data_IF_185401442382
#
_entry.id   IF_185401442382
#
_cell.length_a   1.000
_cell.length_b   1.000
_cell.length_c   1.000
_cell.angle_alpha   90.00
_cell.angle_beta   90.00
_cell.angle_gamma   90.00
#
_symmetry.space_group_name_H-M   'P 1'
#
loop_
_entity.id
_entity.type
_entity.pdbx_description
1 polymer ?
#
# COMPACT_ATOMS: atom_id res chain seq x y z
N UNK A 1 -20.98 12.15 4.35
CA UNK A 1 -21.44 10.95 3.20
C UNK A 1 -20.24 10.25 3.19
N UNK A 2 -21.00 9.04 2.99
CA UNK A 2 -20.14 8.04 3.07
C UNK A 2 -19.84 8.39 1.62
N UNK A 3 -18.31 8.00 1.07
CA UNK A 3 -17.64 8.23 -0.42
C UNK A 3 -17.89 7.13 -1.04
N UNK A 4 -17.52 5.66 -0.86
CA UNK A 4 -17.61 4.49 -1.27
C UNK A 4 -19.15 3.97 -0.86
N UNK A 5 -19.83 3.74 -2.05
CA UNK A 5 -21.36 2.91 -1.88
C UNK A 5 -21.01 1.69 -2.54
N UNK A 6 -21.46 0.62 -2.20
CA UNK A 6 -21.61 -0.97 -2.93
C UNK A 6 -21.10 -0.75 -4.18
N UNK A 7 -21.91 -0.13 -5.60
CA UNK A 7 -21.99 -0.07 -6.61
C UNK A 7 -20.93 1.40 -6.71
N UNK A 8 -19.94 2.08 -6.24
CA UNK A 8 -18.82 2.37 -6.45
C UNK A 8 -17.60 1.31 -5.86
N UNK A 9 -17.90 0.24 -5.58
CA UNK A 9 -17.00 -0.73 -4.64
C UNK A 9 -16.68 -1.18 -6.26
N UNK A 10 -17.73 -2.21 -6.69
CA UNK A 10 -17.96 -3.23 -7.89
C UNK A 10 -17.34 -1.88 -8.94
N UNK A 11 -17.62 -0.74 -8.94
CA UNK A 11 -16.94 0.15 -10.36
C UNK A 11 -15.40 0.13 -10.08
N UNK A 12 -14.71 0.17 -9.21
CA UNK A 12 -13.57 -0.08 -8.89
C UNK A 12 -13.00 -1.28 -9.33
N UNK A 13 -13.53 -2.49 -8.78
CA UNK A 13 -13.25 -3.58 -8.75
C UNK A 13 -13.37 -3.99 -10.80
N UNK A 14 -14.15 -3.51 -10.94
CA UNK A 14 -14.57 -3.95 -12.64
C UNK A 14 -14.72 -3.41 -13.65
N UNK A 15 -14.96 -2.08 -13.62
CA UNK A 15 -14.81 -0.93 -14.24
C UNK A 15 -13.22 -0.61 -15.04
N UNK A 16 -12.26 -1.37 -14.81
CA UNK A 16 -10.78 -0.70 -15.29
C UNK A 16 -10.52 -2.46 -15.18
N UNK A 17 -10.05 -2.59 -16.78
CA UNK A 17 -10.04 -4.09 -16.77
C UNK A 17 -8.45 -4.26 -16.71
N UNK A 18 -7.68 -3.56 -17.66
CA UNK A 18 -6.50 -3.36 -17.20
C UNK A 18 -6.23 -3.85 -15.77
N UNK A 19 -6.74 -3.06 -14.37
CA UNK A 19 -6.16 -2.57 -13.34
C UNK A 19 -6.72 -4.25 -12.35
N UNK A 20 -7.33 -5.32 -13.04
CA UNK A 20 -8.14 -6.26 -12.45
C UNK A 20 -7.45 -6.42 -10.93
N UNK A 21 -6.02 -7.21 -11.07
CA UNK A 21 -5.00 -7.25 -10.18
C UNK A 21 -4.97 -6.59 -9.45
N UNK A 22 -5.25 -5.24 -9.40
CA UNK A 22 -4.36 -4.06 -8.59
C UNK A 22 -5.16 -3.04 -8.30
N UNK A 23 -6.36 -2.83 -8.34
CA UNK A 23 -7.64 -2.06 -8.03
C UNK A 23 -7.70 -1.13 -7.08
N UNK A 24 -7.26 -2.52 -5.45
CA UNK A 24 -7.48 -1.92 -4.57
C UNK A 24 -6.01 -1.34 -4.62
N UNK A 25 -4.66 -1.36 -4.69
CA UNK A 25 -3.79 -0.79 -4.47
C UNK A 25 -3.89 1.01 -5.28
N UNK A 26 -4.38 1.17 -6.07
CA UNK A 26 -4.90 2.36 -6.57
C UNK A 26 -5.51 3.33 -6.04
N UNK A 27 -7.10 2.64 -5.66
CA UNK A 27 -7.88 3.12 -4.41
C UNK A 27 -7.36 3.54 -3.47
N UNK A 28 -6.67 2.21 -2.93
CA UNK A 28 -6.03 2.75 -1.16
C UNK A 28 -5.01 4.08 -1.25
N UNK A 29 -4.09 3.92 -2.40
CA UNK A 29 -3.03 4.95 -2.48
C UNK A 29 -4.10 6.37 -2.60
N UNK A 30 -4.89 6.65 -3.64
CA UNK A 30 -5.73 7.74 -3.91
C UNK A 30 -6.51 7.65 -2.73
N UNK A 31 -7.16 7.24 -1.68
CA UNK A 31 -7.65 7.26 -0.79
C UNK A 31 -6.82 8.01 0.40
N UNK A 32 -5.68 7.47 0.93
CA UNK A 32 -5.04 7.37 1.65
C UNK A 32 -4.38 9.19 1.01
N UNK A 33 -3.69 9.60 0.05
CA UNK A 33 -3.55 10.98 -0.63
C UNK A 33 -4.87 11.84 -0.47
N UNK A 34 -5.75 11.76 -0.48
CA UNK A 34 -7.11 12.52 -0.64
C UNK A 34 -7.79 12.42 1.18
N UNK A 35 -6.89 11.90 2.01
CA UNK A 35 -7.42 12.27 3.26
C UNK A 35 -8.83 11.49 3.77
N UNK A 36 -8.66 10.38 2.94
CA UNK A 36 -10.11 9.55 2.98
C UNK A 36 -9.84 8.03 3.65
N UNK A 37 -9.29 8.09 5.14
CA UNK A 37 -8.76 6.59 5.60
C UNK A 37 -9.99 6.07 6.39
N UNK A 38 -11.09 6.01 6.34
CA UNK A 38 -12.40 5.45 6.75
C UNK A 38 -12.94 5.12 5.90
N UNK A 39 -12.55 4.81 4.35
CA UNK A 39 -13.26 4.34 3.40
C UNK A 39 -12.15 3.10 2.54
N UNK A 40 -11.16 2.79 3.23
CA UNK A 40 -9.59 1.76 3.12
C UNK A 40 -10.86 0.45 3.65
N UNK A 41 -11.10 0.70 5.06
CA UNK A 41 -11.74 -0.87 5.27
C UNK A 41 -12.49 -1.39 4.21
N UNK A 42 -13.41 -0.58 3.67
CA UNK A 42 -14.30 -1.34 2.75
C UNK A 42 -13.85 -1.42 1.54
N UNK A 43 -12.75 -1.18 0.63
CA UNK A 43 -11.86 -1.54 -0.16
C UNK A 43 -11.46 -3.10 0.04
N UNK A 44 -10.68 -2.82 1.29
CA UNK A 44 -10.04 -3.82 1.90
C UNK A 44 -11.22 -5.09 1.82
N UNK A 45 -12.06 -5.78 3.19
CA UNK A 45 -12.90 -6.34 3.07
C UNK A 45 -13.64 -6.60 1.62
N UNK A 46 -13.87 -5.82 0.98
CA UNK A 46 -14.47 -6.11 -0.20
C UNK A 46 -12.73 -6.87 -0.96
N UNK A 47 -11.86 -6.43 -1.28
CA UNK A 47 -10.77 -6.85 -2.20
C UNK A 47 -10.45 -8.28 -1.50
N UNK A 48 -10.65 -8.72 -0.16
CA UNK A 48 -10.38 -10.05 0.57
C UNK A 48 -11.89 -10.65 0.52
N UNK A 49 -12.33 -10.56 0.05
CA UNK A 49 -13.89 -11.55 -0.99
C UNK A 49 -13.56 -11.76 -2.18
N UNK A 50 -13.62 -10.40 -3.21
CA UNK A 50 -13.20 -10.41 -4.49
C UNK A 50 -11.79 -10.90 -5.24
N UNK A 51 -11.04 -11.23 -4.44
CA UNK A 51 -9.59 -11.67 -5.12
C UNK A 51 -9.87 -13.39 -4.87
N UNK A 52 -10.71 -13.52 -4.28
CA UNK A 52 -11.22 -15.43 -4.51
C UNK A 52 -12.19 -15.80 -5.18
N UNK A 53 -12.53 -14.62 -6.12
CA UNK A 53 -13.24 -14.69 -7.47
C UNK A 53 -12.60 -15.06 -8.65
N UNK A 54 -13.08 -15.68 -9.58
CA UNK A 54 -12.01 -15.99 -10.87
C UNK A 54 -11.78 -14.72 -11.77
N UNK A 55 -11.32 -14.31 -12.60
CA UNK A 55 -10.81 -13.27 -13.30
C UNK A 55 -12.07 -13.03 -14.28
N UNK A 56 -13.17 -12.25 -14.38
CA UNK A 56 -14.04 -11.85 -16.02
C UNK A 56 -13.85 -12.31 -17.29
N UNK A 57 -12.63 -12.00 -18.12
CA UNK A 57 -12.10 -12.00 -18.94
C UNK A 57 -12.00 -14.22 -19.32
N UNK A 58 -12.38 -14.26 -17.71
CA UNK A 58 -12.26 -15.88 -18.16
C UNK A 58 -13.85 -16.58 -18.33
N UNK A 59 -14.63 -15.59 -18.50
CA UNK A 59 -15.76 -16.19 -18.65
C UNK A 59 -16.34 -15.66 -20.39
N UNK A 60 -17.06 -16.73 -21.07
CA UNK A 60 -17.53 -16.14 -22.29
C UNK A 60 -19.01 -15.55 -21.95
N UNK A 61 -18.74 -14.52 -23.20
CA UNK A 61 -19.70 -12.93 -23.76
C UNK A 61 -20.50 -12.95 -23.03
N UNK A 62 -21.44 -13.87 -22.28
CA UNK A 62 -23.22 -13.66 -22.49
C UNK A 62 -23.45 -13.47 -20.79
N UNK A 63 -22.57 -13.03 -19.83
CA UNK A 63 -22.85 -12.40 -18.74
C UNK A 63 -23.29 -10.99 -18.55
N UNK A 64 -24.62 -11.13 -17.78
CA UNK A 64 -25.00 -9.74 -17.23
C UNK A 64 -23.90 -8.43 -16.73
N UNK A 65 -23.72 -7.40 -16.90
CA UNK A 65 -22.69 -7.03 -16.48
C UNK A 65 -21.89 -6.60 -15.11
N UNK A 66 -20.94 -7.16 -14.60
CA UNK A 66 -20.75 -7.35 -13.46
C UNK A 66 -20.56 -5.79 -12.70
N UNK A 67 -20.70 -5.27 -13.51
CA UNK A 67 -21.22 -3.84 -12.94
C UNK A 67 -22.77 -3.17 -12.24
N UNK A 68 -23.29 -3.96 -12.89
CA UNK A 68 -24.81 -4.14 -12.42
C UNK A 68 -25.55 -4.78 -11.69
N UNK A 69 -24.74 -6.08 -11.56
CA UNK A 69 -25.09 -7.55 -10.57
C UNK A 69 -25.91 -7.28 -9.44
N UNK A 70 -26.71 -7.64 -9.05
CA UNK A 70 -27.00 -7.36 -7.68
C UNK A 70 -26.63 -8.37 -6.84
N UNK A 71 -26.07 -9.66 -7.23
CA UNK A 71 -24.92 -10.16 -6.20
C UNK A 71 -24.10 -9.70 -5.80
N UNK A 72 -23.26 -9.37 -6.92
CA UNK A 72 -21.70 -8.75 -6.89
C UNK A 72 -22.01 -7.30 -5.86
N UNK A 73 -22.93 -6.59 -6.41
CA UNK A 73 -23.46 -5.30 -5.00
C UNK A 73 -23.56 -5.70 -4.10
N UNK A 74 -24.59 -6.60 -3.58
CA UNK A 74 -24.83 -7.22 -2.24
C UNK A 74 -23.78 -7.71 -1.56
N UNK A 75 -22.64 -8.58 -1.81
CA UNK A 75 -21.59 -9.07 -1.85
C UNK A 75 -20.46 -7.86 -1.07
N UNK A 76 -20.43 -6.63 -2.14
CA UNK A 76 -20.20 -5.39 -1.68
C UNK A 76 -20.51 -4.30 -0.94
N UNK A 77 -21.60 -4.37 -0.35
CA UNK A 77 -22.64 -3.45 0.55
C UNK A 77 -21.94 -4.98 2.01
N UNK A 78 -22.35 -6.16 1.92
CA UNK A 78 -21.60 -7.22 3.04
C UNK A 78 -20.20 -7.07 3.29
N UNK A 79 -19.42 -6.17 2.36
CA UNK A 79 -18.48 -6.14 3.03
C UNK A 79 -18.03 -4.49 3.36
N UNK A 80 -19.25 -3.67 3.42
CA UNK A 80 -19.02 -2.23 3.92
C UNK A 80 -19.58 -2.85 5.32
N UNK A 81 -20.32 -3.71 5.54
CA UNK A 81 -20.88 -3.62 6.61
C UNK A 81 -20.41 -4.85 7.69
N UNK A 82 -19.42 -5.56 6.90
CA UNK A 82 -18.54 -6.67 8.05
C UNK A 82 -17.10 -5.48 8.19
N UNK A 83 -16.88 -4.64 7.46
CA UNK A 83 -15.61 -3.68 7.82
C UNK A 83 -16.68 -2.62 8.95
N UNK A 84 -17.04 -2.45 8.92
CA UNK A 84 -17.93 -1.64 10.22
C UNK A 84 -18.09 -2.49 11.45
N UNK A 85 -18.45 -3.62 11.66
CA UNK A 85 -18.86 -4.72 12.40
C UNK A 85 -17.34 -5.01 12.85
N UNK A 86 -16.72 -5.15 11.98
CA UNK A 86 -15.27 -5.15 12.77
C UNK A 86 -14.24 -3.84 13.78
N UNK A 87 -14.86 -2.87 13.36
CA UNK A 87 -14.61 -1.44 13.95
C UNK A 87 -14.82 -1.65 15.34
N UNK A 88 -16.58 -2.26 15.12
CA UNK A 88 -17.44 -2.20 16.69
C UNK A 88 -16.57 -3.55 17.54
N UNK A 89 -15.84 -4.46 17.01
CA UNK A 89 -15.52 -5.78 17.57
C UNK A 89 -14.25 -4.90 18.06
N UNK A 90 -13.21 -4.74 17.10
CA UNK A 90 -12.35 -4.38 17.72
C UNK A 90 -11.72 -3.29 19.06
N UNK A 91 -12.96 -2.37 19.23
CA UNK A 91 -13.52 -1.72 20.44
C UNK A 91 -13.37 -1.93 21.59
N UNK A 92 -13.91 -3.44 21.83
CA UNK A 92 -14.63 -4.14 22.71
C UNK A 92 -13.04 -5.23 22.70
N UNK A 93 -12.19 -5.20 22.02
CA UNK A 93 -11.00 -6.27 21.92
C UNK A 93 -11.38 -7.84 21.76
N UNK A 94 -12.09 -7.78 21.08
CA UNK A 94 -13.00 -9.04 20.26
C UNK A 94 -11.92 -9.57 19.55
N UNK A 95 -11.59 -11.19 19.12
CA UNK A 95 -11.09 -11.37 18.10
C UNK A 95 -11.86 -11.28 17.06
N UNK A 96 -11.42 -11.16 15.90
CA UNK A 96 -11.49 -10.65 14.93
C UNK A 96 -11.91 -11.57 13.83
N UNK A 97 -12.78 -12.39 13.16
CA UNK A 97 -13.33 -13.40 12.61
C UNK A 97 -12.65 -13.45 10.97
N UNK A 98 -12.44 -14.76 10.12
CA UNK A 98 -12.23 -14.51 8.87
C UNK A 98 -13.30 -13.94 7.87
N UNK A 99 -12.79 -13.21 6.85
CA UNK A 99 -13.10 -12.73 6.31
C UNK A 99 -13.87 -13.18 5.02
N UNK A 100 -14.61 -14.69 4.82
CA UNK A 100 -14.72 -15.13 3.68
C UNK A 100 -16.32 -14.80 2.36
N UNK A 101 -16.57 -15.52 1.56
CA UNK A 101 -17.89 -14.99 0.81
C UNK A 101 -18.63 -16.47 1.22
N UNK A 102 -19.64 -15.75 1.87
CA UNK A 102 -20.72 -16.34 2.97
C UNK A 102 -21.03 -17.52 1.84
N UNK A 103 -21.48 -18.60 2.02
CA UNK A 103 -22.20 -20.05 1.29
C UNK A 103 -23.19 -19.32 0.60
N UNK A 104 -24.07 -18.70 1.05
CA UNK A 104 -25.85 -18.00 0.03
C UNK A 104 -25.29 -17.82 -0.93
N UNK A 105 -23.74 -17.02 -1.38
CA UNK A 105 -23.77 -17.09 -2.49
C UNK A 105 -22.91 -17.24 -3.76
N UNK A 106 -22.50 -19.18 -3.03
CA UNK A 106 -22.22 -20.06 -3.82
C UNK A 106 -22.51 -20.22 -5.80
N UNK A 107 -24.12 -19.84 -5.73
CA UNK A 107 -24.69 -20.29 -6.69
C UNK A 107 -25.30 -19.02 -7.78
N UNK A 108 -24.90 -17.55 -6.43
CA UNK A 108 -25.48 -16.26 -6.71
C UNK A 108 -24.77 -15.73 -7.48
N UNK A 109 -23.26 -15.66 -7.59
CA UNK A 109 -22.27 -14.94 -8.10
C UNK A 109 -22.02 -15.15 -9.53
N UNK A 110 -21.95 -14.24 -10.29
CA UNK A 110 -21.56 -14.39 -11.69
C UNK A 110 -20.14 -14.75 -12.39
N UNK A 111 -19.35 -15.15 -11.04
CA UNK A 111 -18.14 -15.17 -11.13
C UNK A 111 -17.40 -16.78 -10.26
N UNK A 112 -16.92 -17.66 -10.69
CA UNK A 112 -16.32 -19.22 -10.21
C UNK A 112 -15.43 -18.69 -8.87
N UNK A 113 -15.40 -19.59 -8.27
CA UNK A 113 -14.24 -19.44 -6.91
C UNK A 113 -13.11 -19.83 -7.50
N UNK A 114 -12.19 -19.07 -7.13
CA UNK A 114 -10.74 -19.44 -7.57
C UNK A 114 -10.08 -20.44 -6.63
N UNK A 115 -10.48 -20.63 -5.16
CA UNK A 115 -9.55 -21.89 -3.91
C UNK A 115 -10.84 -22.40 -3.57
N UNK A 116 -10.57 -23.54 -3.71
CA UNK A 116 -11.34 -25.00 -3.10
C UNK A 116 -11.21 -24.96 -1.70
N UNK A 117 -9.35 -24.91 -1.03
CA UNK A 117 -9.28 -25.30 0.08
C UNK A 117 -8.84 -24.35 0.72
N UNK A 118 -9.26 -24.56 2.05
CA UNK A 118 -8.86 -23.17 3.21
C UNK A 118 -7.49 -22.81 3.18
N UNK A 119 -6.89 -23.07 3.18
CA UNK A 119 -4.84 -23.32 3.03
C UNK A 119 -4.61 -22.38 1.99
N UNK A 120 -5.61 -22.15 0.64
CA UNK A 120 -5.23 -21.19 -0.37
C UNK A 120 -5.62 -20.03 -0.24
N UNK A 121 -6.91 -19.84 0.14
CA UNK A 121 -7.66 -18.52 0.51
C UNK A 121 -6.78 -17.95 1.91
N UNK A 122 -6.07 -18.61 3.02
CA UNK A 122 -5.83 -17.71 3.87
C UNK A 122 -4.66 -17.21 3.73
N UNK A 123 -3.73 -17.92 2.40
CA UNK A 123 -2.45 -17.21 1.81
C UNK A 123 -2.71 -16.45 0.87
N UNK A 124 -3.64 -16.49 0.04
CA UNK A 124 -4.10 -15.27 -0.85
C UNK A 124 -4.68 -14.03 0.07
N UNK A 125 -5.16 -14.13 1.34
CA UNK A 125 -5.89 -12.92 1.88
C UNK A 125 -4.47 -12.71 2.76
N UNK A 126 -3.09 -13.25 3.10
CA UNK A 126 -2.20 -12.97 3.53
C UNK A 126 -2.06 -12.44 2.57
N UNK A 127 -1.19 -12.31 1.71
CA UNK A 127 -0.17 -11.77 0.83
C UNK A 127 -1.14 -10.46 0.42
N UNK A 128 -2.66 -9.98 -0.02
CA UNK A 128 -3.09 -9.56 0.07
C UNK A 128 -3.26 -8.08 1.27
N UNK A 129 -3.35 -8.92 2.35
CA UNK A 129 -3.50 -7.77 3.53
C UNK A 129 -2.13 -6.95 3.83
N UNK A 130 -0.45 -7.72 3.84
CA UNK A 130 0.44 -7.69 3.17
C UNK A 130 0.84 -6.00 1.96
N UNK A 131 0.28 -6.78 1.01
CA UNK A 131 0.10 -5.41 -0.15
C UNK A 131 -0.82 -3.84 0.10
N UNK A 132 -1.93 -4.33 1.31
CA UNK A 132 -2.35 -3.24 1.38
C UNK A 132 -1.28 -2.32 2.47
N UNK A 133 -1.18 -2.94 3.19
CA UNK A 133 -0.15 -2.57 4.25
C UNK A 133 1.08 -1.56 3.35
N UNK A 134 1.70 -2.31 2.50
CA UNK A 134 3.20 -1.98 1.39
C UNK A 134 2.53 -0.39 0.84
N UNK A 135 0.87 -0.31 0.30
CA UNK A 135 0.90 0.70 -0.37
C UNK A 135 0.75 1.63 0.81
N UNK A 136 0.15 1.29 1.46
CA UNK A 136 -0.10 2.86 2.87
C UNK A 136 1.04 3.41 3.29
N UNK A 137 2.00 2.90 3.16
CA UNK A 137 3.53 2.67 3.32
C UNK A 137 3.98 3.72 2.86
N UNK A 138 4.22 2.97 1.58
CA UNK A 138 5.25 3.70 0.27
C UNK A 138 4.31 5.36 -0.05
N UNK A 139 2.80 5.30 0.11
CA UNK A 139 2.01 6.63 0.16
C UNK A 139 2.67 7.44 1.22
N UNK A 140 3.49 7.20 1.96
CA UNK A 140 3.61 8.11 3.12
C UNK A 140 4.96 9.62 2.48
N UNK A 141 5.67 8.63 1.35
CA UNK A 141 6.55 9.61 0.14
C UNK A 141 5.76 10.56 -0.29
N UNK A 142 4.52 10.52 -0.48
CA UNK A 142 3.81 11.46 -1.64
C UNK A 142 2.59 12.16 -0.47
N UNK A 143 2.34 11.48 0.73
CA UNK A 143 1.16 11.65 1.07
C UNK A 143 1.08 12.64 2.36
N UNK A 144 2.85 12.08 3.38
CA UNK A 144 2.86 12.58 4.66
C UNK A 144 3.00 11.61 5.50
N UNK A 145 3.07 11.67 6.28
CA UNK A 145 3.36 10.77 7.46
C UNK A 145 1.90 10.37 8.31
N UNK A 146 1.37 11.67 8.52
CA UNK A 146 0.16 11.35 9.41
C UNK A 146 -1.30 10.59 8.48
N UNK A 147 -1.33 11.08 7.54
CA UNK A 147 -2.30 10.16 6.67
C UNK A 147 -2.10 9.06 6.68
N UNK A 148 -0.79 8.02 6.35
CA UNK A 148 -0.44 6.66 6.52
C UNK A 148 -0.69 6.07 7.72
N UNK A 149 -0.05 7.02 8.86
CA UNK A 149 -0.64 6.74 9.93
C UNK A 149 -2.12 6.77 10.53
N UNK A 150 -3.15 7.17 9.98
CA UNK A 150 -4.29 7.08 10.19
C UNK A 150 -4.77 5.78 9.50
N UNK A 151 -4.72 5.73 8.14
CA UNK A 151 -4.64 4.85 7.04
C UNK A 151 -4.49 3.17 7.85
N UNK A 152 -3.09 3.33 8.65
CA UNK A 152 -2.76 1.90 9.01
C UNK A 152 -3.13 1.68 9.78
N UNK A 153 -3.62 2.55 10.59
CA UNK A 153 -4.41 2.29 12.34
C UNK A 153 -6.05 2.12 12.21
N UNK A 154 -6.73 2.42 10.80
CA UNK A 154 -8.06 2.07 10.56
C UNK A 154 -7.86 0.70 10.15
N UNK A 155 -6.57 0.23 8.69
CA UNK A 155 -6.40 -1.24 8.39
C UNK A 155 -6.48 -2.20 9.65
N UNK A 156 -5.70 -1.68 11.03
CA UNK A 156 -5.29 -2.45 11.89
C UNK A 156 -6.95 -3.20 12.47
N UNK A 157 -7.55 -1.98 12.67
CA UNK A 157 -8.84 -2.39 13.90
C UNK A 157 -9.84 -3.21 13.00
N UNK A 158 -9.23 -3.33 10.88
CA UNK A 158 -10.44 -4.25 10.50
C UNK A 158 -10.04 -5.29 9.84
N UNK A 159 -8.65 -5.77 10.59
CA UNK A 159 -7.67 -6.88 10.27
C UNK A 159 -7.96 -8.24 10.85
N UNK A 160 -8.78 -9.18 9.89
CA UNK A 160 -8.72 -10.88 10.64
C UNK A 160 -7.89 -10.81 11.85
N UNK A 161 -7.69 -11.71 12.46
CA UNK A 161 -7.16 -11.86 13.62
C UNK A 161 -5.46 -12.70 13.09
N UNK A 162 -5.98 -13.74 12.31
CA UNK A 162 -5.25 -14.45 11.94
C UNK A 162 -4.34 -14.42 10.60
N UNK A 163 -4.23 -12.85 10.39
CA UNK A 163 -3.90 -12.01 9.18
C UNK A 163 -3.49 -10.31 9.53
N UNK A 164 -3.12 -10.42 10.91
CA UNK A 164 -2.32 -9.71 11.61
C UNK A 164 -1.12 -9.72 11.15
N UNK A 165 -0.19 -8.41 11.20
CA UNK A 165 1.01 -8.41 11.33
C UNK A 165 2.03 -8.91 12.58
N UNK A 166 2.92 -9.67 12.13
CA UNK A 166 4.03 -9.79 13.31
C UNK A 166 4.62 -8.39 13.74
N UNK A 167 5.71 -9.00 14.84
CA UNK A 167 6.20 -8.06 15.71
C UNK A 167 7.34 -7.56 14.33
N UNK A 168 8.12 -8.64 13.62
CA UNK A 168 9.36 -8.22 12.78
C UNK A 168 8.69 -7.43 11.91
N UNK A 169 9.15 -6.32 11.11
CA UNK A 169 8.89 -5.76 9.83
C UNK A 169 9.85 -6.27 8.56
N UNK A 170 8.39 -6.67 7.97
CA UNK A 170 8.89 -7.15 6.17
C UNK A 170 9.82 -6.63 5.72
N UNK A 171 10.45 -5.57 5.72
CA UNK A 171 11.24 -4.97 5.28
C UNK A 171 12.73 -5.26 6.39
N UNK A 172 14.13 -6.00 5.82
CA UNK A 172 15.04 -6.13 6.32
C UNK A 172 15.48 -4.94 6.67
N UNK A 173 15.47 -4.74 8.36
CA UNK A 173 16.22 -3.46 8.97
C UNK A 173 17.84 -3.44 9.15
N UNK A 174 17.68 -2.10 8.93
CA UNK A 174 19.28 -1.63 9.00
C UNK A 174 20.16 -1.04 10.18
N UNK A 175 18.83 -1.57 11.22
CA UNK A 175 18.91 -1.27 13.12
C UNK A 175 18.50 -2.31 14.00
N UNK A 176 19.24 -3.12 13.91
CA UNK A 176 18.35 -3.81 14.83
C UNK A 176 18.87 -3.61 16.66
N UNK A 177 17.60 -2.73 17.28
CA UNK A 177 18.01 -2.10 18.30
C UNK A 177 17.83 -3.30 19.62
N UNK A 178 18.38 -3.16 20.97
CA UNK A 178 18.63 -4.44 21.75
C UNK A 178 19.41 -5.63 21.68
N UNK A 179 19.35 -5.65 20.30
CA UNK A 179 20.64 -6.76 20.46
C UNK A 179 21.96 -6.81 21.17
N UNK A 180 22.22 -6.64 22.40
CA UNK A 180 23.47 -7.59 23.29
C UNK A 180 23.96 -8.44 23.48
N UNK A 181 24.51 -9.10 23.50
CA UNK A 181 24.80 -10.46 23.73
C UNK A 181 24.39 -10.38 25.29
N UNK A 182 23.73 -11.59 25.74
CA UNK A 182 23.78 -11.98 27.04
C UNK A 182 24.58 -12.24 27.79
N UNK A 183 25.67 -12.53 27.46
CA UNK A 183 26.80 -12.56 28.52
C UNK A 183 27.53 -10.55 28.71
N UNK A 184 26.86 -10.09 28.35
CA UNK A 184 26.82 -8.40 28.55
C UNK A 184 26.15 -8.04 29.76
N UNK A 185 24.94 -8.80 30.10
CA UNK A 185 23.64 -8.01 30.51
C UNK A 185 24.22 -8.22 32.19
N UNK A 186 24.00 -7.20 32.88
CA UNK A 186 24.83 -6.99 34.25
C UNK A 186 23.76 -7.17 35.50
N UNK A 187 22.64 -6.78 35.17
CA UNK A 187 21.40 -6.53 36.15
C UNK A 187 19.95 -5.96 34.87
N UNK A 188 18.87 -6.44 35.62
CA UNK A 188 17.48 -6.09 35.14
C UNK A 188 16.82 -5.22 36.40
N UNK A 189 17.32 -3.86 36.52
CA UNK A 189 16.49 -2.87 37.06
C UNK A 189 15.44 -2.30 37.08
N UNK A 190 13.90 -1.77 37.31
CA UNK A 190 13.06 -1.37 37.28
C UNK A 190 12.99 -0.13 36.42
N UNK A 191 13.97 0.38 35.19
CA UNK A 191 13.87 1.02 34.05
C UNK A 191 15.19 0.42 33.12
N UNK A 192 15.20 -0.78 33.18
CA UNK A 192 15.89 -1.71 31.92
C UNK A 192 17.14 -2.04 32.47
N UNK A 193 17.72 -3.09 31.28
CA UNK A 193 18.80 -3.43 31.52
C UNK A 193 20.31 -2.96 31.62
N UNK A 194 20.87 -2.98 32.21
CA UNK A 194 22.57 -2.28 32.90
C UNK A 194 23.46 -3.52 31.66
N UNK A 195 23.87 -2.92 31.28
CA UNK A 195 25.50 -4.13 30.35
C UNK A 195 26.98 -3.34 31.00
N UNK A 196 27.72 -4.08 31.12
CA UNK A 196 28.73 -4.28 32.06
C UNK A 196 29.97 -4.13 31.36
N UNK A 197 30.55 -4.28 29.60
CA UNK A 197 31.66 -3.38 29.45
C UNK A 197 31.84 -2.25 28.91
N UNK A 198 32.76 -1.75 29.35
CA UNK A 198 33.34 -0.67 28.79
C UNK A 198 34.01 -0.84 27.51
N UNK A 199 34.42 -1.63 26.61
CA UNK A 199 34.79 -1.97 25.22
C UNK A 199 33.59 -1.75 24.05
N UNK A 200 32.00 -2.15 24.32
CA UNK A 200 31.31 -1.18 23.31
C UNK A 200 30.67 -0.31 23.83
N UNK A 201 30.96 1.42 23.80
CA UNK A 201 29.90 2.53 24.34
C UNK A 201 28.34 1.89 23.40
N UNK A 202 27.44 2.23 24.25
CA UNK A 202 25.97 2.11 23.96
C UNK A 202 25.10 3.22 24.21
N UNK A 203 24.69 3.49 23.07
CA UNK A 203 23.94 5.08 23.37
C UNK A 203 22.50 4.33 23.26
N UNK A 204 21.33 5.00 24.56
CA UNK A 204 20.02 4.72 24.63
C UNK A 204 19.17 5.52 23.42
N UNK A 205 18.67 4.75 22.74
CA UNK A 205 17.48 5.35 21.55
C UNK A 205 15.84 4.75 22.46
N UNK A 206 14.95 5.55 21.83
CA UNK A 206 13.74 5.12 22.15
C UNK A 206 13.11 3.57 21.74
N UNK A 207 13.97 3.17 20.87
CA UNK A 207 14.07 1.53 20.46
C UNK A 207 14.58 0.94 20.83
N UNK A 208 15.79 1.34 22.05
CA UNK A 208 16.78 0.66 22.92
C UNK A 208 18.08 0.63 22.49
N UNK A 209 19.01 0.25 23.41
CA UNK A 209 20.30 0.60 23.84
C UNK A 209 20.62 0.09 21.83
N UNK A 210 21.58 1.66 21.42
CA UNK A 210 22.10 0.79 20.27
C UNK A 210 24.23 1.16 20.23
N UNK A 211 24.61 0.37 19.57
CA UNK A 211 25.72 0.44 18.97
C UNK A 211 26.18 0.09 18.05
N UNK A 212 27.65 0.19 17.43
CA UNK A 212 28.26 -0.43 16.22
C UNK A 212 27.67 -1.85 15.96
N UNK A 213 27.57 -2.70 16.61
CA UNK A 213 27.14 -3.81 16.31
C UNK A 213 25.71 -4.20 16.26
N UNK A 214 24.95 -3.10 16.10
CA UNK A 214 23.61 -2.62 16.02
C UNK A 214 23.36 -2.48 14.80
N UNK A 215 24.14 -1.79 13.99
CA UNK A 215 23.86 -1.38 12.72
C UNK A 215 24.10 -2.55 11.46
N UNK A 216 23.50 -2.57 10.68
CA UNK A 216 23.51 -3.95 9.31
C UNK A 216 24.18 -2.81 7.50
N UNK A 217 25.63 -2.68 8.24
CA UNK A 217 26.43 -1.72 6.88
C UNK A 217 25.99 -2.72 5.52
N UNK A 218 26.01 -4.45 5.27
CA UNK A 218 25.45 -5.23 4.35
C UNK A 218 24.42 -4.61 3.84
N UNK A 219 23.44 -4.21 4.93
CA UNK A 219 21.91 -3.97 4.13
C UNK A 219 22.13 -2.62 3.66
N UNK A 220 22.23 -1.67 4.30
CA UNK A 220 22.46 -0.41 3.79
C UNK A 220 22.98 -0.52 2.67
N UNK A 221 24.65 -0.92 2.58
CA UNK A 221 24.91 -0.99 1.27
C UNK A 221 23.57 -1.33 -0.06
N UNK A 222 23.27 -2.69 0.71
CA UNK A 222 22.24 -3.26 -0.37
C UNK A 222 20.75 -2.31 -0.78
N UNK A 223 20.41 -1.83 -0.39
CA UNK A 223 19.27 -1.00 0.21
C UNK A 223 19.47 0.57 -1.17
N UNK A 224 21.33 1.08 -0.76
CA UNK A 224 21.86 2.13 -1.78
C UNK A 224 21.61 1.47 -2.79
N UNK A 225 22.04 0.61 -3.30
CA UNK A 225 22.30 -0.26 -4.31
C UNK A 225 20.63 -0.41 -5.29
N UNK A 226 20.11 -0.94 -4.88
CA UNK A 226 18.49 -1.18 -5.02
C UNK A 226 18.38 0.24 -5.72
N UNK A 227 18.28 1.14 -4.51
CA UNK A 227 17.72 2.68 -4.80
C UNK A 227 17.87 3.09 -5.56
N UNK A 228 19.55 3.23 -6.25
CA UNK A 228 20.11 3.18 -7.52
C UNK A 228 19.55 2.84 -8.85
N UNK A 229 19.29 1.19 -8.49
CA UNK A 229 18.81 1.14 -9.75
C UNK A 229 16.99 1.25 -10.17
N UNK A 230 16.61 1.52 -9.32
CA UNK A 230 14.65 1.94 -9.06
C UNK A 230 15.15 3.41 -9.48
N UNK A 231 15.77 3.98 -8.99
CA UNK A 231 15.99 5.21 -9.24
C UNK A 231 16.22 5.72 -11.03
N UNK A 232 17.17 4.81 -11.51
CA UNK A 232 17.39 5.05 -12.40
C UNK A 232 16.39 4.05 -13.98
N UNK A 233 15.82 2.80 -13.32
CA UNK A 233 14.41 2.75 -13.99
C UNK A 233 13.13 3.66 -14.01
N UNK A 234 12.74 4.39 -12.52
CA UNK A 234 12.11 5.85 -13.16
C UNK A 234 12.36 6.85 -14.19
N UNK A 235 13.58 7.42 -14.08
CA UNK A 235 14.05 8.55 -14.36
C UNK A 235 14.82 8.41 -16.07
N UNK A 236 15.10 6.72 -15.89
CA UNK A 236 15.73 6.51 -17.39
C UNK A 236 17.13 7.86 -17.66
N UNK A 237 17.47 8.10 -18.51
CA UNK A 237 18.44 9.13 -19.26
C UNK A 237 18.33 10.19 -18.69
N UNK A 238 17.00 11.20 -18.32
CA UNK A 238 17.29 12.29 -17.33
C UNK A 238 17.18 12.08 -15.65
N UNK A 239 17.65 11.02 -15.44
CA UNK A 239 18.07 10.66 -13.89
C UNK A 239 19.16 11.75 -13.05
N UNK A 240 19.95 12.10 -13.78
CA UNK A 240 20.93 12.86 -13.66
C UNK A 240 20.82 14.50 -13.42
N UNK A 241 20.01 15.02 -14.32
CA UNK A 241 19.19 15.91 -14.48
C UNK A 241 18.29 16.15 -13.36
N UNK A 242 17.33 15.27 -12.99
CA UNK A 242 16.47 15.82 -11.66
C UNK A 242 17.16 15.38 -10.56
N UNK A 243 17.92 14.67 -10.53
CA UNK A 243 19.08 14.42 -9.14
C UNK A 243 19.97 15.85 -8.98
N UNK A 244 20.57 16.47 -9.80
CA UNK A 244 20.84 17.98 -9.54
C UNK A 244 20.21 18.93 -9.43
N UNK A 245 18.78 18.64 -10.16
CA UNK A 245 18.26 19.99 -9.76
C UNK A 245 17.83 20.33 -8.04
N UNK A 246 17.36 18.71 -7.56
CA UNK A 246 17.42 18.87 -6.05
C UNK A 246 18.33 18.97 -5.60
N UNK A 247 19.93 18.76 -5.96
CA UNK A 247 21.03 18.81 -4.93
C UNK A 247 21.41 20.25 -5.27
N UNK A 248 20.96 21.16 -6.25
CA UNK A 248 21.16 22.49 -6.59
C UNK A 248 19.87 23.23 -5.85
N UNK A 249 18.91 22.86 -5.58
CA UNK A 249 17.85 23.30 -4.69
C UNK A 249 18.21 23.23 -3.15
N UNK A 250 18.59 22.35 -2.67
CA UNK A 250 19.14 22.05 -1.42
C UNK A 250 19.50 20.88 -1.43
N UNK A 251 20.77 20.72 -0.65
CA UNK A 251 21.47 19.04 -0.93
C UNK A 251 20.70 17.90 0.09
N UNK A 252 20.19 18.58 1.26
CA UNK A 252 18.97 17.47 2.05
C UNK A 252 18.08 17.33 1.57
N UNK A 253 17.55 18.04 0.32
CA UNK A 253 16.61 17.24 -0.66
C UNK A 253 16.52 15.89 -1.32
N UNK A 254 18.08 16.10 -1.89
CA UNK A 254 18.37 15.34 -2.73
C UNK A 254 18.77 13.58 -1.86
N UNK A 255 19.44 14.12 -0.47
CA UNK A 255 19.64 13.05 0.70
C UNK A 255 18.39 12.59 1.08
N UNK A 256 17.41 13.23 1.52
CA UNK A 256 16.29 12.72 2.09
C UNK A 256 15.89 11.78 1.07
N UNK A 257 15.36 12.12 -0.12
CA UNK A 257 14.84 11.49 -1.10
C UNK A 257 15.12 10.65 -1.34
N UNK A 258 16.51 10.45 -1.56
CA UNK A 258 17.34 9.11 -2.09
C UNK A 258 17.44 8.38 -0.84
N UNK A 259 18.36 8.55 0.19
CA UNK A 259 18.68 7.71 1.20
C UNK A 259 17.38 7.23 2.36
N UNK A 260 16.23 8.40 2.15
CA UNK A 260 15.28 7.61 3.16
C UNK A 260 14.20 7.60 2.34
N UNK A 261 13.92 7.87 0.99
CA UNK A 261 12.33 7.24 0.18
C UNK A 261 12.76 6.26 -0.99
N UNK A 262 13.82 6.58 -1.98
CA UNK A 262 13.96 5.50 -2.86
C UNK A 262 14.65 4.57 -2.51
N UNK A 263 15.90 4.61 -1.68
CA UNK A 263 16.62 3.45 -1.30
C UNK A 263 15.86 2.61 -0.45
N UNK A 264 15.55 3.17 0.56
CA UNK A 264 14.87 1.84 1.53
C UNK A 264 13.46 1.42 1.39
N UNK A 265 12.06 2.50 0.81
CA UNK A 265 11.31 2.75 0.91
C UNK A 265 10.35 2.12 -0.82
N UNK A 266 10.93 2.64 -1.66
CA UNK A 266 10.02 2.88 -2.87
C UNK A 266 10.48 1.56 -3.69
N UNK A 267 12.39 1.77 -3.55
CA UNK A 267 12.39 0.60 -4.32
C UNK A 267 12.24 -0.97 -3.60
N UNK A 268 11.79 -1.20 -2.64
CA UNK A 268 11.60 -2.66 -2.27
C UNK A 268 10.54 -3.14 -2.86
N UNK A 269 10.31 -3.90 -3.36
CA UNK A 269 9.74 -4.94 -4.11
C UNK A 269 9.05 -5.84 -3.98
N UNK A 270 9.24 -6.26 -2.75
CA UNK A 270 9.29 -7.94 -2.58
C UNK A 270 7.56 -8.24 -2.36
N UNK A 271 7.20 -6.92 -1.62
CA UNK A 271 5.50 -7.16 -1.91
C UNK A 271 4.72 -6.98 -2.84
N UNK A 272 5.24 -5.35 -3.20
CA UNK A 272 3.95 -5.00 -4.23
C UNK A 272 5.29 -4.54 -5.10
N UNK A 273 5.28 -4.98 -6.48
CA UNK A 273 6.31 -4.83 -8.09
C UNK A 273 6.54 -3.42 -7.96
N UNK A 274 7.68 -3.17 -8.77
CA UNK A 274 8.32 -1.93 -9.09
C UNK A 274 7.23 -1.39 -10.40
N UNK A 275 6.28 -2.01 -10.88
CA UNK A 275 5.42 -1.72 -11.97
C UNK A 275 4.45 -1.50 -10.90
N UNK A 276 3.58 -1.71 -9.88
CA UNK A 276 2.68 -1.40 -8.88
C UNK A 276 3.08 -0.30 -7.74
N UNK A 277 4.30 -0.93 -7.82
CA UNK A 277 4.61 1.14 -6.58
C UNK A 277 4.56 2.03 -7.78
N UNK A 278 5.31 1.77 -9.08
CA UNK A 278 5.11 3.13 -10.08
C UNK A 278 3.87 3.51 -10.29
N UNK A 279 2.71 2.65 -10.37
CA UNK A 279 1.53 2.97 -10.62
C UNK A 279 0.72 3.50 -9.14
N UNK A 280 0.51 2.97 -8.26
CA UNK A 280 0.40 3.62 -7.11
C UNK A 280 0.66 5.28 -6.67
N UNK A 281 2.19 5.69 -7.28
CA UNK A 281 2.86 6.69 -6.75
C UNK A 281 2.32 7.57 -8.02
N UNK A 282 1.93 7.12 -9.04
CA UNK A 282 1.24 7.69 -10.35
C UNK A 282 -0.19 8.18 -9.44
N UNK A 283 -0.98 7.84 -8.47
CA UNK A 283 -1.97 7.95 -8.13
C UNK A 283 -2.38 8.39 -6.91
N UNK A 284 -1.06 8.41 -6.27
CA UNK A 284 -0.92 9.37 -5.25
C UNK A 284 -0.64 10.88 -5.81
N UNK A 285 -0.11 11.10 -7.23
CA UNK A 285 0.13 12.60 -7.38
C UNK A 285 -0.72 12.76 -8.13
N UNK A 286 -1.44 12.48 -8.68
CA UNK A 286 -3.04 12.93 -9.88
C UNK A 286 -3.49 14.10 -8.96
N UNK A 287 -4.33 13.57 -7.69
CA UNK A 287 -4.98 14.67 -6.64
C UNK A 287 -4.33 15.59 -5.92
N UNK A 288 -2.77 15.59 -6.47
CA UNK A 288 -1.95 16.67 -5.82
C UNK A 288 -1.64 17.75 -6.84
N UNK A 289 -2.16 17.69 -8.18
CA UNK A 289 -1.68 18.81 -9.00
C UNK A 289 -0.09 19.33 -9.33
N UNK A 290 0.26 18.48 -9.61
CA UNK A 290 2.35 18.52 -9.06
C UNK A 290 2.43 17.79 -10.46
N UNK A 291 1.96 17.94 -11.76
CA UNK A 291 1.93 17.91 -13.12
C UNK A 291 3.59 17.91 -13.12
N UNK A 292 4.87 18.57 -12.80
CA UNK A 292 6.18 18.08 -13.24
C UNK A 292 6.74 16.85 -12.55
N UNK A 293 6.50 16.78 -11.73
CA UNK A 293 6.41 14.94 -10.75
C UNK A 293 5.78 14.20 -11.72
N UNK A 294 4.72 14.07 -11.98
CA UNK A 294 3.42 13.31 -12.42
C UNK A 294 4.42 13.00 -13.63
N UNK A 295 4.77 14.05 -14.62
CA UNK A 295 5.04 13.60 -15.99
C UNK A 295 6.18 12.95 -15.74
N UNK A 296 6.97 12.28 -14.91
CA UNK A 296 8.12 12.06 -14.90
C UNK A 296 7.80 9.77 -14.08
N UNK A 297 6.84 10.46 -13.53
CA UNK A 297 6.41 8.74 -13.10
C UNK A 297 5.47 8.20 -13.80
N UNK A 298 5.07 8.78 -14.95
CA UNK A 298 4.10 8.22 -15.70
C UNK A 298 5.07 7.54 -16.73
N UNK A 299 6.18 8.29 -17.16
CA UNK A 299 7.53 7.40 -18.07
C UNK A 299 7.74 6.33 -17.18
N UNK A 300 8.09 6.36 -15.80
CA UNK A 300 8.70 5.51 -14.88
C UNK A 300 8.31 4.31 -14.69
N UNK A 301 6.42 4.79 -14.77
CA UNK A 301 5.63 3.64 -14.28
C UNK A 301 5.85 2.76 -15.73
N UNK A 302 6.01 3.11 -17.18
CA UNK A 302 5.73 2.33 -18.24
C UNK A 302 7.30 1.76 -18.52
N UNK A 303 8.47 2.65 -17.70
CA UNK A 303 9.72 2.03 -18.18
C UNK A 303 9.67 0.42 -16.69
N UNK A 304 9.00 0.73 -15.67
CA UNK A 304 8.94 -0.59 -14.77
C UNK A 304 7.86 -1.67 -15.41
N UNK A 305 7.42 -1.57 -16.48
CA UNK A 305 6.26 -2.57 -17.27
C UNK A 305 5.11 -2.34 -17.33
N UNK A 306 4.55 -1.01 -16.67
CA UNK A 306 3.13 -0.18 -17.24
C UNK A 306 2.79 -0.29 -18.25
N UNK A 307 1.62 -0.80 -18.82
CA UNK A 307 1.04 -0.71 -20.32
C UNK A 307 0.75 1.37 -20.39
N UNK A 308 0.17 1.54 -21.43
CA UNK A 308 -0.30 2.87 -21.52
C UNK A 308 -2.05 2.85 -20.72
N UNK A 309 -2.81 1.55 -21.18
CA UNK A 309 -3.61 1.06 -21.13
C UNK A 309 -3.84 1.18 -19.40
N UNK A 310 -3.22 0.03 -18.84
CA UNK A 310 -3.22 0.24 -17.12
C UNK A 310 -2.88 2.22 -16.49
N UNK A 311 -2.22 2.79 -17.32
CA UNK A 311 -2.11 3.99 -16.63
C UNK A 311 -3.16 5.13 -16.95
N UNK A 312 -4.12 4.79 -17.76
CA UNK A 312 -5.06 5.53 -18.14
C UNK A 312 -6.03 4.85 -17.36
N UNK A 313 -6.25 3.77 -17.24
CA UNK A 313 -7.48 3.33 -16.36
C UNK A 313 -7.09 3.71 -14.81
N UNK A 314 -5.90 3.70 -14.23
CA UNK A 314 -5.13 4.66 -12.87
C UNK A 314 -5.69 5.92 -12.69
N UNK A 315 -5.59 6.51 -14.16
CA UNK A 315 -5.80 7.99 -13.73
C UNK A 315 -7.59 7.57 -13.80
N UNK A 316 -8.06 7.20 -15.05
CA UNK A 316 -9.45 6.73 -15.19
C UNK A 316 -10.43 6.50 -13.28
N UNK A 317 -9.53 6.02 -12.39
CA UNK A 317 -9.80 5.23 -11.26
C UNK A 317 -10.12 6.72 -10.00
N UNK A 318 -8.53 6.92 -10.52
CA UNK A 318 -8.38 8.43 -8.95
C UNK A 318 -8.98 9.63 -9.23
N UNK A 319 -9.74 10.06 -11.00
CA UNK A 319 -10.73 10.45 -10.86
C UNK A 319 -11.89 10.44 -10.58
N UNK A 320 -12.62 9.21 -11.02
CA UNK A 320 -13.71 8.58 -10.07
C UNK A 320 -13.69 8.79 -8.27
N UNK A 321 -12.70 8.25 -7.72
CA UNK A 321 -12.14 8.77 -6.34
C UNK A 321 -12.24 10.23 -6.20
N UNK A 322 -11.90 10.87 -6.96
CA UNK A 322 -11.41 12.69 -6.82
C UNK A 322 -12.87 13.33 -6.73
N UNK A 323 -14.10 12.68 -7.72
CA UNK A 323 -14.81 13.23 -8.00
C UNK A 323 -16.10 12.49 -6.33
N UNK A 324 -15.99 11.54 -6.36
CA UNK A 324 -16.67 11.27 -5.03
C UNK A 324 -16.28 11.54 -3.81
N UNK A 325 -14.84 11.99 -3.59
CA UNK A 325 -14.36 12.80 -2.67
C UNK A 325 -15.09 14.27 -2.19
N UNK A 326 -14.64 15.01 -3.64
CA UNK A 326 -15.37 16.32 -3.42
C UNK A 326 -14.20 16.85 -3.09
N UNK A 327 -13.82 18.06 -3.54
CA UNK A 327 -12.74 19.45 -2.99
C UNK A 327 -11.73 18.89 -3.80
N UNK A 328 -11.48 18.31 -4.58
CA UNK A 328 -10.14 18.50 -5.01
C UNK A 328 -10.22 18.74 -6.42
N UNK A 329 -9.40 19.71 -6.92
CA UNK A 329 -9.78 20.85 -8.08
C UNK A 329 -8.12 20.54 -8.38
N UNK A 330 -7.94 21.01 -10.04
CA UNK A 330 -6.93 21.08 -10.78
C UNK A 330 -6.57 22.68 -11.87
N UNK A 331 -5.23 23.10 -11.18
CA UNK A 331 -5.42 24.36 -12.13
C UNK A 331 -6.10 24.73 -13.27
N UNK A 332 -6.26 24.03 -14.17
CA UNK A 332 -6.25 23.64 -15.65
C UNK A 332 -7.85 22.56 -15.77
N UNK A 333 -8.61 22.38 -14.49
CA UNK A 333 -9.17 21.32 -14.82
C UNK A 333 -8.21 19.66 -15.34
N UNK A 334 -9.17 18.84 -15.18
CA UNK A 334 -8.96 17.29 -15.42
C UNK A 334 -8.42 17.37 -16.66
N UNK A 335 -8.36 17.89 -17.96
CA UNK A 335 -7.36 18.15 -19.23
C UNK A 335 -6.15 18.31 -19.14
N UNK A 336 -5.97 19.04 -17.74
CA UNK A 336 -4.66 19.99 -18.36
C UNK A 336 -3.45 18.95 -16.80
N UNK A 337 -4.13 17.78 -16.54
CA UNK A 337 -3.51 16.69 -15.72
C UNK A 337 -2.64 15.91 -16.52
N UNK A 338 -0.88 16.12 -16.42
CA UNK A 338 -0.14 15.24 -17.51
C UNK A 338 -0.77 14.08 -17.69
N UNK A 339 -0.76 13.53 -18.86
CA UNK A 339 -1.02 12.22 -19.46
C UNK A 339 0.10 11.75 -20.55
N UNK A 340 -0.04 10.17 -20.67
CA UNK A 340 1.33 9.98 -21.47
C UNK A 340 0.92 10.19 -23.07
#
# INVERSE_FOLDING_TARGET
MSVLTAERLVRLAYKYPALQSSWYLIATACLTVVNQPQEIPKVYHFALRQQLLANPASQESTSPSLLTDASLIRLAQDSINSAKKYEDLSAVGVNLPDVLIPHTYYEQLPLKFKYSKHVDIIAMQDQLTARFREVILKSVALSGLPKAINALMILKTVTPTNLKSGLTPERPRIVSPGHIPSASIVSEDVHGTKFDKEDEATEDTIDGPISESSIHPQQIASDLVRGSNFWNSVYGKINNRVKNQMLTAYPDLWYHAFHHVYAPLLSYTKIISGKETSMCVVACLIPQDVNPQLKGHLKGALNNGATKEELNNVRSMVFDICDWTGGIQWKGGKDAVAKL
#
